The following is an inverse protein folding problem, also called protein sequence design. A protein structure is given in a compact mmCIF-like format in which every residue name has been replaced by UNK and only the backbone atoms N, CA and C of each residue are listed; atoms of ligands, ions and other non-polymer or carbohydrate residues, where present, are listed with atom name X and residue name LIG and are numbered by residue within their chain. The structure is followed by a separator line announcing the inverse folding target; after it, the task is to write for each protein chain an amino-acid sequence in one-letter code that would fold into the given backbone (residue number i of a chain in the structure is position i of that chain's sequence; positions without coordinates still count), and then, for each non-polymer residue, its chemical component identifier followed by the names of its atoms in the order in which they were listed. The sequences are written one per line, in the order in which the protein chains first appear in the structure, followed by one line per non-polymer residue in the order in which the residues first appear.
data_IF_766196775488
#
_entry.id   IF_766196775488
#
_cell.length_a   1.000
_cell.length_b   1.000
_cell.length_c   1.000
_cell.angle_alpha   90.00
_cell.angle_beta   90.00
_cell.angle_gamma   90.00
#
_symmetry.space_group_name_H-M   'P 1'
#
loop_
_entity.id
_entity.type
_entity.pdbx_description
1 polymer ?
#
# COMPACT_ATOMS: atom_id res chain seq x y z
N UNK A 1 9.28 -1.36 16.35
CA UNK A 1 8.32 -1.91 17.18
C UNK A 1 8.75 -1.78 18.90
N UNK A 2 10.04 -1.97 19.20
CA UNK A 2 10.44 -1.68 20.71
C UNK A 2 10.17 -0.19 20.89
N UNK A 3 10.08 0.53 20.59
CA UNK A 3 9.86 2.24 20.47
C UNK A 3 8.38 1.96 20.55
N UNK A 4 7.62 1.56 20.26
CA UNK A 4 6.19 1.42 20.20
C UNK A 4 5.23 1.02 21.34
N UNK A 5 6.39 -0.88 21.84
CA UNK A 5 6.03 -1.37 23.27
C UNK A 5 6.22 -0.37 24.15
N UNK A 6 7.27 0.78 24.30
CA UNK A 6 7.84 1.53 25.26
C UNK A 6 6.75 2.80 25.70
N UNK A 7 6.21 3.22 24.13
CA UNK A 7 5.19 4.05 24.47
C UNK A 7 3.49 4.05 25.41
N UNK A 8 3.25 2.65 25.14
CA UNK A 8 1.99 1.88 25.76
C UNK A 8 2.56 0.90 27.03
N UNK A 9 1.25 1.09 27.67
CA UNK A 9 0.77 0.70 29.11
C UNK A 9 0.52 -0.68 28.65
N UNK A 10 1.18 -1.60 29.35
CA UNK A 10 0.50 -3.12 29.19
C UNK A 10 -0.86 -3.37 29.52
N UNK A 11 -1.18 -4.87 28.32
CA UNK A 11 -2.48 -4.17 28.14
C UNK A 11 -3.09 -3.53 27.10
N UNK A 12 -2.17 -2.39 26.54
CA UNK A 12 -3.21 -1.64 25.69
C UNK A 12 -2.59 -2.47 23.75
N UNK A 13 -3.64 -1.47 23.17
CA UNK A 13 -3.78 -2.18 21.84
C UNK A 13 -2.59 -1.37 20.71
N UNK A 14 -1.99 -2.46 19.75
CA UNK A 14 -1.55 -1.52 18.55
C UNK A 14 -2.40 -1.98 17.69
N UNK A 15 -3.27 -1.14 16.79
CA UNK A 15 -3.26 -1.69 15.48
C UNK A 15 -2.64 -1.27 14.61
N UNK A 16 -1.75 -2.74 13.39
CA UNK A 16 -1.74 -2.27 11.90
C UNK A 16 -2.81 -2.53 10.96
N UNK A 17 -2.63 -1.49 10.45
CA UNK A 17 -3.65 -1.81 9.18
C UNK A 17 -3.03 -1.67 7.95
N UNK A 18 -3.17 -2.44 6.72
CA UNK A 18 -2.26 -2.41 5.65
C UNK A 18 -3.45 -2.58 5.10
N UNK A 19 -3.11 -2.09 3.53
CA UNK A 19 -3.98 -1.91 2.48
C UNK A 19 -3.54 -1.66 1.08
N UNK A 20 -3.07 -3.28 0.32
CA UNK A 20 -2.20 -3.30 -0.36
C UNK A 20 -3.33 -3.22 -1.84
N UNK A 21 -2.90 -2.35 -2.96
CA UNK A 21 -3.65 -2.59 -3.95
C UNK A 21 -3.12 -3.99 -5.00
N UNK A 22 -3.84 -4.74 -5.43
CA UNK A 22 -3.30 -6.17 -6.06
C UNK A 22 -3.57 -6.16 -7.82
N UNK A 23 -1.83 -5.56 -8.07
CA UNK A 23 -1.82 -5.55 -9.55
C UNK A 23 -1.76 -6.81 -10.32
N UNK A 24 -1.85 -8.09 -9.60
CA UNK A 24 -2.41 -9.10 -10.69
C UNK A 24 -3.62 -9.49 -10.65
N UNK A 25 -4.38 -8.64 -10.35
CA UNK A 25 -5.41 -8.70 -10.49
C UNK A 25 -6.77 -7.18 -11.07
N UNK A 26 -5.76 -6.43 -11.34
CA UNK A 26 -6.28 -5.24 -11.98
C UNK A 26 -5.14 -4.71 -13.08
N UNK A 27 -5.58 -4.31 -14.39
CA UNK A 27 -4.81 -4.03 -14.96
C UNK A 27 -4.14 -2.76 -15.30
N UNK A 28 -4.74 -1.77 -14.43
CA UNK A 28 -4.41 -0.73 -14.18
C UNK A 28 -3.88 -0.54 -13.35
N UNK A 29 -3.59 -0.97 -12.02
CA UNK A 29 -3.15 -1.03 -11.03
C UNK A 29 -1.65 -1.88 -11.44
N UNK A 30 -1.63 -2.72 -12.41
CA UNK A 30 -0.80 -3.46 -12.95
C UNK A 30 0.48 -2.35 -13.81
N UNK A 31 -0.30 -1.75 -14.84
CA UNK A 31 0.45 -0.58 -15.54
C UNK A 31 0.99 0.43 -14.49
N UNK A 32 0.29 0.76 -13.50
CA UNK A 32 0.49 1.67 -12.95
C UNK A 32 1.81 1.59 -11.93
N UNK A 33 2.07 0.43 -11.66
CA UNK A 33 3.16 -0.16 -10.90
C UNK A 33 4.47 -0.28 -12.08
N UNK A 34 4.08 -0.63 -13.09
CA UNK A 34 5.06 -0.75 -14.30
C UNK A 34 5.51 0.68 -14.16
N UNK A 35 4.54 1.91 -14.43
CA UNK A 35 5.60 3.36 -14.61
C UNK A 35 6.15 3.58 -13.10
N UNK A 36 6.00 3.01 -12.46
CA UNK A 36 6.70 3.16 -11.10
C UNK A 36 8.06 3.03 -11.44
N UNK A 37 7.79 1.51 -11.52
CA UNK A 37 9.47 1.09 -11.72
C UNK A 37 10.47 1.32 -12.93
N UNK A 38 9.73 2.52 -13.95
CA UNK A 38 10.04 3.07 -14.99
C UNK A 38 10.93 3.96 -14.98
N UNK A 39 10.20 4.69 -13.63
CA UNK A 39 11.17 5.91 -13.21
C UNK A 39 12.13 5.69 -12.04
N UNK A 40 11.47 4.55 -11.27
CA UNK A 40 12.51 3.96 -9.87
C UNK A 40 12.58 2.47 -10.16
N UNK A 41 13.49 2.03 -10.62
CA UNK A 41 13.70 0.68 -10.52
C UNK A 41 14.08 -0.09 -9.42
N UNK A 42 14.42 0.45 -8.08
CA UNK A 42 15.15 0.36 -7.37
C UNK A 42 13.81 -0.15 -6.02
N UNK A 43 12.31 0.73 -6.90
CA UNK A 43 11.35 0.32 -5.35
C UNK A 43 10.88 -0.93 -5.36
N UNK A 44 10.67 -1.28 -4.23
CA UNK A 44 10.72 -2.74 -3.91
C UNK A 44 8.84 -2.90 -3.29
N UNK A 45 8.10 -2.12 -3.00
CA UNK A 45 6.69 -2.51 -2.78
C UNK A 45 5.85 -2.83 -4.22
N UNK A 46 6.37 -3.34 -5.24
CA UNK A 46 5.40 -3.93 -6.55
C UNK A 46 4.95 -5.56 -5.83
N UNK A 47 3.90 -5.90 -7.03
CA UNK A 47 3.87 -7.37 -6.98
C UNK A 47 3.02 -7.76 -5.35
N UNK A 48 2.67 -7.13 -4.89
CA UNK A 48 1.52 -7.54 -4.07
C UNK A 48 0.82 -8.05 -4.35
N UNK A 49 0.55 -9.66 -3.57
CA UNK A 49 -0.76 -10.53 -3.79
C UNK A 49 -1.75 -10.78 -2.43
N UNK A 50 -2.26 -11.24 -2.47
CA UNK A 50 -3.09 -11.91 -1.32
C UNK A 50 -2.48 -13.21 -0.43
N UNK A 51 -2.14 -13.03 1.03
CA UNK A 51 -1.62 -13.69 1.80
C UNK A 51 -2.32 -14.07 2.81
N UNK A 52 -1.91 -15.27 3.13
CA UNK A 52 -2.20 -15.37 4.96
C UNK A 52 -1.40 -14.33 5.74
N UNK A 53 -1.83 -13.12 6.65
CA UNK A 53 -1.29 -12.60 7.25
C UNK A 53 -0.36 -12.87 8.91
N UNK A 54 0.75 -12.57 8.85
CA UNK A 54 1.49 -12.89 10.03
C UNK A 54 2.00 -11.33 10.70
N UNK A 55 2.10 -12.12 12.13
CA UNK A 55 2.50 -10.91 12.95
C UNK A 55 4.01 -10.95 12.45
N UNK A 56 4.52 -9.48 12.56
CA UNK A 56 5.58 -9.43 12.40
C UNK A 56 6.83 -10.12 12.94
N UNK A 57 7.77 -10.53 13.06
CA UNK A 57 8.53 -10.83 13.57
C UNK A 57 9.33 -9.65 14.39
N UNK A 58 9.52 -8.55 14.29
CA UNK A 58 9.88 -7.36 15.45
C UNK A 58 8.87 -6.93 16.19
N UNK A 59 7.39 -7.85 16.43
CA UNK A 59 6.61 -7.82 17.04
C UNK A 59 6.41 -9.06 18.65
N UNK A 60 7.70 -9.81 17.84
CA UNK A 60 7.46 -11.02 18.52
C UNK A 60 8.04 -10.88 20.35
N UNK A 61 7.61 -12.20 21.26
CA UNK A 61 8.16 -11.43 22.77
C UNK A 61 7.24 -9.80 23.60
N UNK A 62 7.73 -9.36 22.42
CA UNK A 62 6.42 -7.53 22.91
C UNK A 62 5.12 -7.83 22.35
N UNK A 63 4.33 -8.13 21.80
CA UNK A 63 2.97 -8.31 21.51
C UNK A 63 2.73 -9.45 21.68
N UNK A 64 1.19 -9.78 21.83
CA UNK A 64 0.41 -10.83 21.28
C UNK A 64 -1.11 -10.55 20.59
N UNK A 65 -1.05 -11.40 19.69
CA UNK A 65 -2.25 -11.13 18.81
C UNK A 65 -3.39 -11.35 19.04
N UNK A 66 -4.30 -10.49 19.27
CA UNK A 66 -5.46 -10.22 19.67
C UNK A 66 -6.51 -11.23 18.66
N UNK A 67 -5.94 -10.45 17.98
CA UNK A 67 -6.87 -10.41 16.26
C UNK A 67 -6.37 -10.40 15.20
N UNK A 68 -6.51 -11.07 14.00
CA UNK A 68 -6.00 -10.77 12.97
C UNK A 68 -7.03 -11.38 11.89
N UNK A 69 -7.59 -9.99 10.65
CA UNK A 69 -8.53 -10.13 10.15
C UNK A 69 -7.83 -9.64 8.57
N UNK A 70 -8.32 -10.54 7.59
CA UNK A 70 -7.51 -10.00 6.35
C UNK A 70 -9.18 -10.27 5.37
N UNK A 71 -9.15 -10.00 4.21
CA UNK A 71 -10.14 -9.90 3.00
C UNK A 71 -9.73 -9.20 1.88
N UNK A 72 -10.34 -9.53 1.05
CA UNK A 72 -10.16 -8.28 -0.80
C UNK A 72 -10.98 -7.40 -0.87
N UNK A 73 -11.04 -6.47 -1.02
CA UNK A 73 -12.39 -5.50 -1.71
C UNK A 73 -11.97 -4.80 -2.23
N UNK A 74 -13.09 -4.23 -3.18
CA UNK A 74 -12.74 -3.40 -4.37
C UNK A 74 -13.17 -1.86 -4.19
N UNK A 75 -12.13 -1.03 -3.45
CA UNK A 75 -12.23 0.28 -3.40
C UNK A 75 -12.47 0.95 -4.86
N UNK A 76 -13.21 1.76 -4.91
CA UNK A 76 -13.56 2.94 -5.74
C UNK A 76 -12.73 4.23 -5.99
N UNK A 77 -12.07 4.54 -7.43
CA UNK A 77 -11.53 5.28 -7.41
C UNK A 77 -11.71 6.46 -8.68
N UNK A 78 -11.44 7.49 -8.71
CA UNK A 78 -11.60 8.25 -10.02
C UNK A 78 -9.93 8.07 -10.53
N UNK A 79 -10.03 8.58 -11.72
CA UNK A 79 -8.19 8.80 -12.00
C UNK A 79 -7.72 9.97 -11.80
N UNK A 80 -8.06 10.93 -11.38
CA UNK A 80 -7.02 11.81 -10.40
C UNK A 80 -7.24 11.43 -8.50
N UNK A 81 -8.20 10.87 -8.08
CA UNK A 81 -7.79 9.99 -6.94
C UNK A 81 -6.80 9.00 -6.72
N UNK A 82 -6.72 8.02 -7.79
CA UNK A 82 -5.72 6.85 -7.95
C UNK A 82 -4.19 7.38 -8.23
N UNK A 83 -4.10 8.54 -9.31
CA UNK A 83 -2.99 8.97 -9.59
C UNK A 83 -2.52 9.68 -8.28
N UNK A 84 -3.22 10.41 -7.93
CA UNK A 84 -2.85 11.16 -6.43
C UNK A 84 -2.36 9.65 -5.21
N UNK A 85 -3.38 8.73 -5.14
CA UNK A 85 -2.74 7.44 -4.06
C UNK A 85 -1.66 6.66 -4.79
N UNK A 86 -1.35 7.16 -6.19
CA UNK A 86 -0.03 6.51 -6.72
C UNK A 86 1.26 7.75 -6.35
N UNK A 87 1.16 8.80 -6.63
CA UNK A 87 2.26 9.90 -6.31
C UNK A 87 2.96 9.61 -5.09
N UNK A 88 1.69 9.67 -3.99
CA UNK A 88 1.74 9.65 -2.77
C UNK A 88 3.04 8.30 -2.15
N UNK A 89 3.52 7.24 -2.98
CA UNK A 89 4.06 6.06 -2.70
C UNK A 89 5.48 6.23 -2.56
N UNK A 90 6.17 5.69 -1.56
CA UNK A 90 7.25 6.01 -1.93
C UNK A 90 8.13 5.68 -3.09
N UNK A 91 7.64 5.05 -3.65
CA UNK A 91 8.23 4.89 -5.28
C UNK A 91 8.22 5.72 -6.56
N UNK A 92 7.46 6.99 -5.81
CA UNK A 92 7.17 8.30 -6.25
C UNK A 92 7.99 9.36 -5.52
N UNK A 93 7.01 10.07 -4.74
CA UNK A 93 6.88 11.19 -4.53
C UNK A 93 8.09 11.34 -3.55
N UNK A 94 8.32 10.30 -2.48
CA UNK A 94 9.89 10.13 -1.51
C UNK A 94 11.06 9.90 -2.40
N UNK A 95 10.96 9.40 -3.57
CA UNK A 95 12.00 8.87 -4.55
C UNK A 95 12.97 9.82 -5.68
N UNK A 96 11.94 10.46 -6.24
CA UNK A 96 12.15 11.26 -7.71
C UNK A 96 12.02 12.87 -7.36
N UNK A 97 12.73 13.16 -8.16
CA UNK A 97 13.17 14.96 -8.03
C UNK A 97 11.73 15.34 -8.91
N UNK A 98 11.36 16.56 -8.19
CA UNK A 98 10.27 17.18 -9.08
C UNK A 98 10.18 17.30 -10.30
N UNK A 99 11.14 17.35 -11.33
CA UNK A 99 11.16 17.44 -12.44
C UNK A 99 10.78 15.95 -12.91
N UNK A 100 10.87 14.74 -12.66
CA UNK A 100 10.74 13.13 -12.40
C UNK A 100 9.45 12.94 -12.31
N UNK A 101 8.69 13.51 -10.89
CA UNK A 101 7.47 12.92 -10.33
C UNK A 101 6.27 14.07 -12.18
N UNK A 102 6.80 14.68 -12.62
CA UNK A 102 5.94 15.69 -13.51
C UNK A 102 5.91 15.10 -14.90
N UNK A 103 7.51 14.51 -15.17
CA UNK A 103 7.11 13.78 -16.52
C UNK A 103 6.12 12.30 -16.02
N UNK A 104 6.36 11.49 -14.73
CA UNK A 104 5.60 10.82 -14.44
C UNK A 104 4.05 10.60 -14.17
N UNK A 105 4.11 11.60 -13.80
CA UNK A 105 2.29 12.34 -13.14
C UNK A 105 1.54 12.25 -15.07
N UNK A 106 2.17 12.90 -15.72
CA UNK A 106 2.16 12.92 -17.43
C UNK A 106 1.55 12.08 -18.31
N UNK A 107 2.70 11.01 -18.07
CA UNK A 107 2.60 9.76 -18.32
C UNK A 107 1.83 8.98 -17.90
N UNK A 108 1.25 8.70 -16.36
CA UNK A 108 0.21 8.33 -15.86
C UNK A 108 -1.43 8.72 -16.13
N UNK A 109 -1.55 9.93 -16.26
CA UNK A 109 -2.39 10.65 -16.72
C UNK A 109 -2.94 10.34 -17.74
N UNK A 110 -2.06 10.45 -19.43
CA UNK A 110 -2.04 9.45 -20.15
C UNK A 110 -2.26 8.22 -20.24
N UNK A 111 -1.47 7.21 -20.09
CA UNK A 111 -2.12 5.73 -19.66
C UNK A 111 -3.71 5.76 -19.07
N UNK A 112 -3.95 6.32 -17.66
CA UNK A 112 -5.54 6.40 -17.30
C UNK A 112 -6.44 6.71 -18.20
N UNK A 113 -6.33 8.22 -19.24
CA UNK A 113 -7.14 8.90 -19.73
C UNK A 113 -7.48 7.24 -20.64
N UNK A 114 -6.58 5.89 -21.02
CA UNK A 114 -7.20 4.84 -21.67
C UNK A 114 -8.30 3.85 -20.81
N UNK A 115 -8.60 4.60 -19.55
CA UNK A 115 -10.02 3.55 -19.05
C UNK A 115 -11.26 5.12 -18.56
N UNK A 116 -12.35 4.13 -18.25
CA UNK A 116 -12.98 5.09 -18.18
C UNK A 116 -12.85 5.71 -16.58
N UNK A 117 -13.75 6.96 -16.29
CA UNK A 117 -12.70 8.45 -15.45
C UNK A 117 -13.06 7.37 -14.41
N UNK A 118 -14.07 6.59 -13.61
CA UNK A 118 -14.35 5.72 -12.83
C UNK A 118 -13.59 4.65 -12.62
N UNK A 119 -13.54 4.39 -11.91
CA UNK A 119 -13.05 2.56 -11.96
C UNK A 119 -12.97 1.66 -10.10
N UNK A 120 -13.07 0.55 -10.02
CA UNK A 120 -12.42 0.15 -9.01
C UNK A 120 -11.17 -0.75 -8.50
N UNK A 121 -10.47 -0.49 -8.15
CA UNK A 121 -8.99 -1.57 -7.43
C UNK A 121 -8.89 -2.22 -6.31
N UNK A 122 -8.92 -3.41 -7.32
CA UNK A 122 -8.99 -4.36 -5.99
C UNK A 122 -7.86 -4.39 -4.80
N UNK A 123 -8.21 -4.15 -3.61
CA UNK A 123 -7.15 -4.16 -2.42
C UNK A 123 -7.03 -5.30 -2.15
N UNK A 124 -6.42 -5.98 -0.95
CA UNK A 124 -6.34 -6.67 0.25
C UNK A 124 -5.89 -6.10 1.55
N UNK A 125 -7.18 -5.95 2.49
CA UNK A 125 -7.14 -5.38 3.75
C UNK A 125 -5.93 -6.22 4.91
N UNK A 126 -5.11 -5.97 5.83
CA UNK A 126 -5.10 -6.28 6.83
C UNK A 126 -5.49 -6.01 7.55
N UNK A 127 -5.80 -6.63 8.70
CA UNK A 127 -6.13 -5.27 10.13
C UNK A 127 -5.38 -6.33 10.98
N UNK A 128 -4.06 -6.12 12.02
CA UNK A 128 -3.41 -7.34 13.18
C UNK A 128 -4.15 -6.09 14.44
N UNK A 129 -4.49 -6.54 15.52
CA UNK A 129 -5.02 -6.03 16.81
C UNK A 129 -3.76 -7.11 17.53
N UNK A 130 -2.75 -6.48 18.27
CA UNK A 130 -1.34 -6.49 18.76
C UNK A 130 -1.77 -5.71 20.43
N UNK A 131 -2.06 -6.69 21.07
CA UNK A 131 -1.73 -6.37 22.50
C UNK A 131 -0.27 -6.15 23.56
N UNK A 132 0.17 -5.29 23.78
CA UNK A 132 1.08 -5.21 24.77
C UNK A 132 0.89 -6.45 25.51
N UNK A 133 2.39 -6.87 25.75
CA UNK A 133 2.26 -8.13 26.53
C UNK A 133 3.50 -6.68 28.47
#
# INVERSE_FOLDING_TARGET
MPKIHKWLKPGWHFLITIMDWLPFESEIAMKSEKLILKYNPAWSGCGRKRSTPSVPKCAEGLFDAKNIIAYATDIPFTSESWSGRIKACRGIEASLTSAEIEKWEAEHKKMLAEYPESFKIPHFITIMDLVKI
#
